data_IF_336130817733
#
_entry.id   IF_336130817733
#
_cell.length_a   1.000
_cell.length_b   1.000
_cell.length_c   1.000
_cell.angle_alpha   90.00
_cell.angle_beta   90.00
_cell.angle_gamma   90.00
#
_symmetry.space_group_name_H-M   'P 1'
#
loop_
_entity.id
_entity.type
_entity.pdbx_description
1 polymer ?
#
# COMPACT_ATOMS: atom_id res chain seq x y z
N UNK A 1 20.50 8.18 -4.02
CA UNK A 1 19.47 8.14 -3.58
C UNK A 1 18.85 7.90 -2.46
N UNK A 2 18.83 8.10 -1.34
CA UNK A 2 18.31 7.82 -0.12
C UNK A 2 16.90 8.34 0.40
N UNK A 3 16.16 7.42 0.85
CA UNK A 3 14.94 7.44 1.44
C UNK A 3 14.84 7.16 3.09
N UNK A 4 14.02 8.45 4.02
CA UNK A 4 13.86 8.50 5.07
C UNK A 4 12.50 7.46 5.55
N UNK A 5 11.45 7.36 4.85
CA UNK A 5 9.80 7.48 5.26
C UNK A 5 9.25 6.76 4.12
N UNK A 6 9.23 5.66 4.42
CA UNK A 6 8.66 4.82 2.97
C UNK A 6 7.37 3.91 3.54
N UNK A 7 6.32 4.83 2.49
CA UNK A 7 5.24 3.99 2.33
C UNK A 7 4.42 2.58 1.53
N UNK A 8 4.05 1.44 2.41
CA UNK A 8 3.72 0.91 1.15
C UNK A 8 2.17 0.69 1.58
N UNK A 9 1.57 0.97 0.35
CA UNK A 9 -0.23 0.36 0.58
C UNK A 9 -0.30 -1.16 0.32
N UNK A 10 -0.74 -2.13 1.12
CA UNK A 10 -1.41 -3.09 0.75
C UNK A 10 -2.55 -3.46 -0.15
N UNK A 11 -2.45 -4.40 -0.78
CA UNK A 11 -3.70 -4.70 -1.43
C UNK A 11 -4.43 -5.92 -0.96
N UNK A 12 -3.75 -6.88 -0.47
CA UNK A 12 -4.21 -8.22 -0.09
C UNK A 12 -4.12 -9.20 -1.01
N UNK A 13 -3.30 -9.16 -1.82
CA UNK A 13 -2.62 -10.32 -3.27
C UNK A 13 -1.07 -10.00 -3.43
N UNK A 14 -0.58 -11.34 -3.78
CA UNK A 14 0.38 -11.38 -4.27
C UNK A 14 1.64 -10.59 -4.40
N UNK A 15 1.29 -9.66 -4.73
CA UNK A 15 2.38 -8.48 -4.67
C UNK A 15 2.76 -8.00 -3.89
N UNK A 16 1.67 -8.06 -2.81
CA UNK A 16 2.16 -7.10 -1.20
C UNK A 16 3.75 -7.68 -1.04
N UNK A 17 3.79 -8.74 -1.13
CA UNK A 17 5.15 -9.80 -0.27
C UNK A 17 6.09 -8.75 -1.21
N UNK A 18 6.39 -8.85 -2.18
CA UNK A 18 7.05 -7.91 -3.54
C UNK A 18 7.40 -6.28 -3.08
N UNK A 19 6.40 -5.68 -2.77
CA UNK A 19 6.11 -4.72 -2.27
C UNK A 19 6.76 -4.28 -1.14
N UNK A 20 6.71 -4.91 0.14
CA UNK A 20 7.06 -4.80 0.90
C UNK A 20 8.61 -5.27 0.86
N UNK A 21 9.30 -6.08 0.54
CA UNK A 21 10.75 -6.55 0.03
C UNK A 21 11.61 -5.53 -0.59
N UNK A 22 10.68 -5.10 -1.93
CA UNK A 22 11.60 -3.55 -2.33
C UNK A 22 11.61 -2.74 -1.38
N UNK A 23 10.43 -2.42 -0.46
CA UNK A 23 10.37 -1.11 0.67
C UNK A 23 12.03 -1.36 1.15
N UNK A 24 11.98 -2.69 2.22
CA UNK A 24 12.93 -3.14 2.81
C UNK A 24 14.60 -3.06 2.36
N UNK A 25 14.40 -3.14 1.25
CA UNK A 25 15.91 -3.30 0.29
C UNK A 25 16.42 -1.95 0.10
N UNK A 26 15.32 -1.16 -0.42
CA UNK A 26 14.88 0.09 -0.61
C UNK A 26 15.65 1.02 0.66
N UNK A 27 14.89 0.28 1.75
CA UNK A 27 15.13 1.51 3.05
C UNK A 27 16.63 0.88 3.84
N UNK A 28 17.09 0.19 3.56
CA UNK A 28 18.11 -0.80 4.30
C UNK A 28 18.94 0.22 4.81
N UNK A 29 19.88 0.55 3.72
CA UNK A 29 20.81 1.48 3.89
C UNK A 29 20.76 2.58 5.05
N UNK A 30 19.66 3.49 4.72
CA UNK A 30 19.40 4.42 5.43
C UNK A 30 18.51 4.33 6.75
N UNK A 31 17.97 3.20 7.29
CA UNK A 31 17.24 2.80 7.86
C UNK A 31 15.82 3.34 8.30
N UNK A 32 15.33 3.77 6.74
CA UNK A 32 14.24 4.20 6.58
C UNK A 32 12.97 3.50 7.44
N UNK A 33 12.19 4.67 8.14
CA UNK A 33 10.72 3.93 8.24
C UNK A 33 10.30 3.87 7.53
N UNK A 34 9.48 2.56 7.64
CA UNK A 34 8.54 2.11 7.30
C UNK A 34 7.29 1.61 7.67
N UNK A 35 6.02 2.57 6.90
CA UNK A 35 4.54 2.28 7.04
C UNK A 35 3.87 1.34 6.18
N UNK A 36 3.23 0.57 6.68
CA UNK A 36 2.21 -0.27 5.83
C UNK A 36 0.78 0.13 6.27
N UNK A 37 -0.07 0.77 5.01
CA UNK A 37 -1.25 1.02 4.98
C UNK A 37 -2.51 -0.31 4.43
N UNK A 38 -3.47 -0.39 4.89
CA UNK A 38 -4.37 -0.90 3.92
C UNK A 38 -5.85 -0.21 4.39
N UNK A 39 -5.94 0.12 3.07
CA UNK A 39 -7.50 1.22 3.08
C UNK A 39 -8.53 0.15 2.62
N UNK A 40 -9.43 0.10 3.76
CA UNK A 40 -10.79 -0.36 3.72
C UNK A 40 -11.69 0.09 2.98
N UNK A 41 -11.83 -0.05 1.48
CA UNK A 41 -12.95 0.72 1.11
C UNK A 41 -14.42 0.47 1.52
N UNK A 42 -15.13 1.99 1.97
CA UNK A 42 -15.95 1.59 2.68
C UNK A 42 -17.42 2.23 1.72
N UNK A 43 -18.27 1.30 1.27
CA UNK A 43 -19.87 1.19 0.27
C UNK A 43 -19.77 2.49 0.48
N UNK A 44 -20.41 3.69 -0.60
CA UNK A 44 -20.96 4.90 0.13
C UNK A 44 -22.78 4.86 0.27
N UNK A 45 -23.32 4.17 0.71
CA UNK A 45 -24.40 3.06 1.33
C UNK A 45 -24.04 3.61 2.93
N UNK A 46 -22.69 3.12 3.67
CA UNK A 46 -22.96 3.00 4.36
C UNK A 46 -22.08 4.52 5.22
N UNK A 47 -22.04 4.60 6.38
CA UNK A 47 -21.60 5.75 6.97
C UNK A 47 -19.82 5.14 6.91
N UNK A 48 -18.68 6.07 6.79
CA UNK A 48 -17.38 6.06 6.47
C UNK A 48 -16.65 5.42 7.61
N UNK A 49 -17.09 5.40 8.87
CA UNK A 49 -17.02 4.68 9.92
C UNK A 49 -17.68 3.21 10.47
N UNK A 50 -17.92 2.96 9.70
CA UNK A 50 -19.00 1.82 9.65
C UNK A 50 -18.31 0.42 9.74
N UNK A 51 -18.50 -0.12 10.92
CA UNK A 51 -16.96 -1.01 11.34
C UNK A 51 -18.43 -2.59 10.60
N UNK A 52 -17.36 -3.25 9.56
CA UNK A 52 -17.92 -4.43 9.44
C UNK A 52 -17.00 -5.81 9.87
N UNK A 53 -17.39 -6.13 10.40
CA UNK A 53 -16.06 -7.15 11.31
C UNK A 53 -15.45 -8.43 10.44
N UNK A 54 -16.29 -8.70 9.09
CA UNK A 54 -15.02 -9.70 8.22
C UNK A 54 -14.32 -8.63 7.64
N UNK A 55 -14.61 -7.65 7.22
CA UNK A 55 -13.73 -6.58 6.24
C UNK A 55 -12.83 -6.17 7.09
N UNK A 56 -12.80 -6.49 8.47
CA UNK A 56 -11.75 -5.67 9.59
C UNK A 56 -10.60 -6.73 9.46
N UNK A 57 -11.16 -8.22 9.92
CA UNK A 57 -10.50 -9.10 10.10
C UNK A 57 -10.04 -9.56 9.03
N UNK A 58 -10.10 -9.31 7.79
CA UNK A 58 -9.80 -9.36 5.89
C UNK A 58 -7.66 -9.01 6.09
N UNK A 59 -8.27 -7.59 6.63
CA UNK A 59 -7.30 -6.37 6.58
C UNK A 59 -6.32 -6.49 7.49
N UNK A 60 -7.01 -6.92 9.11
CA UNK A 60 -5.75 -7.40 9.55
C UNK A 60 -4.67 -8.34 9.30
N UNK A 61 -5.51 -9.73 8.69
CA UNK A 61 -4.66 -10.47 8.05
C UNK A 61 -3.46 -10.15 7.04
N UNK A 62 -4.22 -9.13 6.21
CA UNK A 62 -3.18 -8.60 5.36
C UNK A 62 -2.60 -7.89 5.91
N UNK A 63 -2.07 -7.15 6.62
CA UNK A 63 -1.45 -6.60 7.70
C UNK A 63 -0.26 -7.29 8.13
N UNK A 64 -0.59 -8.12 8.71
CA UNK A 64 0.08 -9.47 9.73
C UNK A 64 1.23 -9.75 8.67
N UNK A 65 0.33 -10.46 7.83
CA UNK A 65 1.32 -10.64 6.57
C UNK A 65 2.52 -10.32 6.06
N UNK A 66 2.16 -9.03 6.14
CA UNK A 66 2.61 -7.80 5.22
C UNK A 66 4.11 -7.84 6.13
N UNK A 67 3.65 -7.33 7.75
CA UNK A 67 5.04 -7.15 8.52
C UNK A 67 5.58 -8.76 8.65
N UNK A 68 4.56 -10.15 8.65
CA UNK A 68 5.91 -10.84 8.66
C UNK A 68 6.72 -10.88 7.30
N UNK A 69 6.83 -10.21 6.52
CA UNK A 69 7.33 -10.50 5.52
C UNK A 69 8.68 -8.89 5.41
N UNK A 70 8.56 -8.40 6.13
CA UNK A 70 9.07 -6.92 6.68
C UNK A 70 10.32 -7.55 7.87
N UNK A 71 9.41 -8.77 8.53
CA UNK A 71 10.45 -9.20 9.86
C UNK A 71 11.45 -10.20 8.91
N UNK A 72 10.97 -11.03 8.16
CA UNK A 72 11.33 -11.89 7.17
C UNK A 72 12.84 -11.03 6.83
N UNK A 73 12.89 -9.72 5.98
CA UNK A 73 13.71 -8.63 6.06
C UNK A 73 14.37 -7.95 6.86
N UNK A 74 14.36 -8.35 8.18
CA UNK A 74 14.90 -7.43 9.43
C UNK A 74 14.59 -5.87 9.73
N UNK A 75 13.20 -5.89 9.46
CA UNK A 75 12.67 -4.85 9.21
C UNK A 75 10.99 -4.81 10.45
N UNK A 76 11.53 -3.63 11.19
CA UNK A 76 10.40 -3.21 11.90
C UNK A 76 9.53 -2.26 11.30
N UNK A 77 7.91 -2.54 11.04
CA UNK A 77 7.59 -1.82 10.07
C UNK A 77 5.83 -1.29 11.32
N UNK A 78 5.31 -0.11 11.23
CA UNK A 78 4.25 0.21 11.62
C UNK A 78 3.07 0.46 11.01
N UNK A 79 1.66 -0.33 11.29
CA UNK A 79 0.93 -0.90 10.19
C UNK A 79 -0.47 -0.22 10.87
N UNK A 80 -1.27 0.06 9.50
CA UNK A 80 -2.30 0.64 9.97
C UNK A 80 -3.39 0.50 9.15
N UNK A 81 -4.90 0.28 9.29
CA UNK A 81 -5.83 0.27 8.37
C UNK A 81 -6.60 1.29 8.72
N UNK A 82 -6.94 1.72 7.30
CA UNK A 82 -7.80 2.87 7.16
C UNK A 82 -9.09 2.83 6.51
N UNK A 83 -10.13 3.46 7.07
CA UNK A 83 -11.49 3.60 6.18
C UNK A 83 -11.69 4.19 5.49
N UNK A 84 -12.39 4.31 4.03
CA UNK A 84 -12.40 5.27 3.13
C UNK A 84 -12.77 4.87 2.24
N UNK A 85 -13.89 6.35 1.25
CA UNK A 85 -14.36 6.06 0.50
C UNK A 85 -13.70 5.71 -0.94
N UNK A 86 -12.40 6.07 -1.14
CA UNK A 86 -11.69 5.83 -1.67
C UNK A 86 -9.97 5.61 -1.42
N UNK A 87 -9.49 4.24 -2.30
CA UNK A 87 -7.67 4.02 -2.11
C UNK A 87 -6.89 5.32 -2.05
N UNK A 88 -7.10 5.68 -3.15
CA UNK A 88 -6.01 6.81 -4.07
C UNK A 88 -5.77 8.19 -3.37
N UNK A 89 -6.85 8.53 -2.96
CA UNK A 89 -6.75 9.91 -1.97
C UNK A 89 -6.58 9.47 -0.50
N UNK A 90 -7.02 8.38 -0.05
CA UNK A 90 -6.47 7.70 1.32
C UNK A 90 -5.40 7.76 1.57
N UNK A 91 -4.52 7.19 0.39
CA UNK A 91 -3.07 7.16 0.74
C UNK A 91 -2.07 7.88 0.55
N UNK A 92 -2.68 9.27 -0.68
CA UNK A 92 -1.79 10.28 -0.71
C UNK A 92 -2.44 11.36 0.74
N UNK A 93 -3.56 11.22 1.59
CA UNK A 93 -3.24 11.71 3.13
C UNK A 93 -2.38 11.18 3.80
N UNK A 94 -2.36 10.31 4.16
CA UNK A 94 -1.38 8.85 5.02
C UNK A 94 -0.15 9.33 4.37
N UNK A 95 0.24 9.60 3.00
CA UNK A 95 1.61 9.94 3.07
C UNK A 95 1.99 11.90 3.06
N UNK A 96 1.02 12.30 3.57
CA UNK A 96 1.32 13.59 3.82
C UNK A 96 1.18 13.63 5.22
N UNK A 97 0.45 12.92 6.22
CA UNK A 97 0.64 13.09 7.40
C UNK A 97 1.72 12.74 8.11
N UNK A 98 2.25 11.83 7.67
CA UNK A 98 3.56 10.54 7.91
C UNK A 98 5.28 11.65 7.16
N UNK A 99 4.75 12.56 6.58
CA UNK A 99 5.95 12.94 5.77
C UNK A 99 6.79 12.04 4.84
N UNK A 100 6.37 11.17 4.28
CA UNK A 100 6.52 9.85 3.21
C UNK A 100 7.25 10.60 2.07
N UNK A 101 8.70 10.48 2.07
CA UNK A 101 9.33 10.18 0.97
C UNK A 101 9.16 9.59 -0.52
N UNK A 102 8.67 8.42 -0.55
CA UNK A 102 8.38 7.31 -1.27
C UNK A 102 7.36 6.41 -1.20
N UNK A 103 6.59 6.27 -2.41
CA UNK A 103 5.37 5.31 -1.87
C UNK A 103 5.78 4.21 -2.23
N UNK A 104 5.51 3.23 -2.38
CA UNK A 104 5.78 2.01 -2.69
C UNK A 104 4.03 1.15 -2.95
N UNK A 105 3.78 1.01 -4.05
CA UNK A 105 2.32 0.42 -4.94
C UNK A 105 2.96 -1.06 -5.17
N UNK A 106 2.20 -2.29 -5.15
CA UNK A 106 2.16 -3.50 -6.19
C UNK A 106 0.66 -3.09 -7.19
N UNK A 107 1.31 -3.71 -8.63
CA UNK A 107 0.32 -3.80 -9.21
C UNK A 107 -0.33 -5.49 -10.01
N UNK A 108 -1.30 -5.88 -9.44
CA UNK A 108 -1.26 -6.93 -10.62
C UNK A 108 -1.58 -6.88 -11.94
N UNK A 109 -1.08 -7.32 -13.08
CA UNK A 109 -1.05 -7.63 -14.27
C UNK A 109 -2.74 -8.23 -14.48
N UNK A 110 -3.28 -7.61 -14.62
CA UNK A 110 -4.65 -7.47 -15.67
C UNK A 110 -5.18 -7.03 -16.67
N UNK A 111 -5.92 -7.77 -17.07
CA UNK A 111 -6.96 -7.34 -18.63
C UNK A 111 -8.04 -7.18 -18.64
N UNK A 112 -8.53 -6.27 -19.00
CA UNK A 112 -10.14 -6.00 -18.89
C UNK A 112 -10.65 -5.14 -20.29
N UNK A 113 -11.43 -6.27 -20.75
CA UNK A 113 -11.57 -6.61 -22.45
C UNK A 113 -10.94 -6.95 -23.23
N UNK A 114 -9.80 -6.87 -23.09
CA UNK A 114 -8.58 -7.23 -23.71
C UNK A 114 -7.21 -6.23 -23.62
N UNK A 115 -7.91 -5.33 -22.59
CA UNK A 115 -6.21 -4.30 -22.57
C UNK A 115 -6.54 -4.41 -20.81
N UNK A 116 -4.90 -4.22 -20.90
CA UNK A 116 -4.16 -3.74 -19.62
C UNK A 116 -4.61 -2.83 -18.72
N UNK A 117 -5.46 -3.26 -17.14
CA UNK A 117 -5.73 -1.80 -16.66
C UNK A 117 -4.89 -1.84 -15.46
N UNK A 118 -5.00 -0.76 -14.81
CA UNK A 118 -4.30 -0.33 -13.78
C UNK A 118 -5.40 0.09 -12.78
N UNK A 119 -6.42 0.13 -12.86
CA UNK A 119 -7.33 0.38 -12.03
C UNK A 119 -7.42 1.97 -11.42
N UNK A 120 -7.78 1.98 -10.34
CA UNK A 120 -8.26 3.70 -9.93
C UNK A 120 -6.82 4.44 -9.31
N UNK A 121 -7.06 3.23 -8.16
CA UNK A 121 -5.70 4.20 -7.27
C UNK A 121 -4.28 4.81 -7.35
N UNK A 122 -3.66 3.55 -8.37
CA UNK A 122 -2.23 3.93 -8.59
C UNK A 122 -2.19 4.83 -10.14
N UNK A 123 -3.42 4.87 -11.03
CA UNK A 123 -3.34 6.44 -11.37
C UNK A 123 -3.40 8.00 -10.87
N UNK A 124 -3.97 7.78 -9.62
CA UNK A 124 -4.31 8.95 -8.84
C UNK A 124 -2.66 9.11 -8.16
N UNK A 125 -2.45 8.03 -7.42
CA UNK A 125 -1.03 8.59 -6.73
C UNK A 125 0.01 8.41 -7.28
N UNK A 126 -0.26 8.45 -8.66
CA UNK A 126 1.24 8.62 -9.43
C UNK A 126 0.85 10.19 -10.10
N UNK A 127 -0.24 10.61 -9.99
CA UNK A 127 -0.57 12.21 -10.48
C UNK A 127 -0.45 12.95 -8.83
N UNK A 128 -1.11 12.58 -7.83
CA UNK A 128 -1.06 13.49 -6.76
C UNK A 128 -0.30 13.49 -5.88
N UNK A 129 0.60 12.18 -6.10
CA UNK A 129 1.74 11.84 -4.79
C UNK A 129 2.44 13.21 -4.51
N UNK A 130 2.60 13.53 -2.75
CA UNK A 130 3.70 14.64 -2.77
C UNK A 130 5.54 14.38 -3.39
N UNK A 131 5.63 13.13 -2.95
CA UNK A 131 6.57 12.39 -3.21
C UNK A 131 7.23 11.75 -4.03
N UNK A 132 7.71 11.24 -4.53
CA UNK A 132 8.38 9.86 -5.42
C UNK A 132 7.62 8.84 -5.12
N UNK A 133 7.12 7.50 -6.15
CA UNK A 133 6.23 6.76 -6.11
C UNK A 133 6.94 5.97 -6.87
N UNK A 134 7.00 4.34 -6.38
CA UNK A 134 7.41 2.92 -7.13
C UNK A 134 6.15 2.17 -7.11
N UNK A 135 6.01 2.12 -8.17
CA UNK A 135 4.62 0.77 -8.89
C UNK A 135 5.75 -0.41 -9.22
N UNK A 136 5.23 -1.50 -8.64
CA UNK A 136 6.15 -3.22 -8.76
C UNK A 136 4.86 -3.38 -9.50
N UNK A 137 4.73 -3.50 -10.77
CA UNK A 137 3.49 -4.28 -11.54
C UNK A 137 4.17 -5.53 -11.42
N UNK A 138 3.46 -6.80 -11.01
CA UNK A 138 3.64 -8.49 -11.16
C UNK A 138 4.01 -8.91 -12.49
N UNK A 139 4.86 -9.93 -12.40
CA UNK A 139 4.96 -10.53 -13.79
C UNK A 139 3.88 -10.82 -14.35
N UNK A 140 3.97 -10.75 -15.85
CA UNK A 140 2.98 -11.11 -17.21
C UNK A 140 2.94 -12.69 -16.99
N UNK A 141 1.67 -13.20 -16.45
CA UNK A 141 1.88 -14.31 -16.55
C UNK A 141 1.72 -15.52 -17.96
#
# INVERSE_FOLDING_TARGET
MEFARILVAARGNGVDQVAVELACKIGKKSKAKIFIVYVLEVNRSLPVDAIIKPDVEAAEKVLLEAEEYAQENDFEVETEIIQARDVGPAIIEVARQNNVDLIVMGLTYKKRFGSFTMGNAVPHVLEEAPCRVLICRERKP
#
